data_IF_950827638883
#
_entry.id   IF_950827638883
#
_cell.length_a   1.000
_cell.length_b   1.000
_cell.length_c   1.000
_cell.angle_alpha   90.00
_cell.angle_beta   90.00
_cell.angle_gamma   90.00
#
_symmetry.space_group_name_H-M   'P 1'
#
loop_
_entity.id
_entity.type
_entity.pdbx_description
1 polymer ?
#
# COMPACT_ATOMS: atom_id res chain seq x y z
N UNK A 1 4.38 31.42 -32.88
CA UNK A 1 4.86 30.29 -32.78
C UNK A 1 5.47 29.63 -32.22
N UNK A 2 5.80 29.92 -30.67
CA UNK A 2 7.19 29.40 -29.92
C UNK A 2 7.26 27.41 -29.69
N UNK A 3 8.67 27.42 -30.36
CA UNK A 3 8.69 26.46 -30.24
C UNK A 3 9.45 25.50 -28.85
N UNK A 4 8.61 24.57 -28.71
CA UNK A 4 9.02 23.85 -27.37
C UNK A 4 10.20 23.46 -27.61
N UNK A 5 11.35 24.10 -27.22
CA UNK A 5 13.19 22.69 -26.93
C UNK A 5 12.84 21.42 -26.22
N UNK A 6 12.82 20.31 -26.77
CA UNK A 6 12.93 19.34 -26.22
C UNK A 6 13.93 19.13 -25.20
N UNK A 7 13.36 19.33 -23.84
CA UNK A 7 14.74 19.49 -23.03
C UNK A 7 15.38 17.51 -23.36
N UNK A 8 16.54 17.20 -23.04
CA UNK A 8 16.97 16.14 -23.43
C UNK A 8 18.11 16.13 -22.41
N UNK A 9 18.39 14.65 -21.91
CA UNK A 9 18.98 14.63 -21.16
C UNK A 9 18.44 14.20 -19.57
N UNK A 10 19.13 14.09 -18.19
CA UNK A 10 18.82 13.44 -17.20
C UNK A 10 17.15 14.09 -16.55
N UNK A 11 17.19 15.63 -16.35
CA UNK A 11 16.26 16.10 -16.30
C UNK A 11 14.84 15.83 -17.44
N UNK A 12 14.82 15.81 -18.40
CA UNK A 12 13.56 15.68 -19.24
C UNK A 12 12.92 13.62 -18.69
N UNK A 13 14.36 13.21 -18.19
CA UNK A 13 13.93 11.97 -17.98
C UNK A 13 13.31 12.20 -16.70
N UNK A 14 13.64 13.01 -15.55
CA UNK A 14 12.96 13.18 -14.31
C UNK A 14 11.89 13.44 -14.59
N UNK A 15 11.29 14.81 -15.20
CA UNK A 15 10.21 14.93 -15.51
C UNK A 15 9.24 14.24 -16.19
N UNK A 16 9.70 13.25 -17.34
CA UNK A 16 8.35 12.43 -17.64
C UNK A 16 8.23 10.63 -16.73
N UNK A 17 8.99 10.70 -15.93
CA UNK A 17 9.04 9.99 -15.27
C UNK A 17 7.74 10.58 -13.69
N UNK A 18 8.18 11.42 -13.74
CA UNK A 18 7.42 12.26 -12.81
C UNK A 18 6.02 12.40 -12.76
N UNK A 19 5.35 12.98 -14.26
CA UNK A 19 4.98 12.79 -15.01
C UNK A 19 3.59 11.01 -14.97
N UNK A 20 4.26 10.64 -14.85
CA UNK A 20 3.77 8.92 -15.37
C UNK A 20 3.53 8.19 -13.67
N UNK A 21 3.86 8.91 -12.74
CA UNK A 21 2.92 8.72 -11.28
C UNK A 21 1.83 8.63 -11.39
N UNK A 22 0.34 7.68 -11.29
CA UNK A 22 -0.76 7.56 -10.68
C UNK A 22 -0.87 8.33 -9.87
N UNK A 23 -2.64 9.10 -10.13
CA UNK A 23 -2.72 9.67 -9.08
C UNK A 23 -2.94 8.72 -7.59
N UNK A 24 -1.93 9.53 -6.43
CA UNK A 24 -1.67 8.59 -5.11
C UNK A 24 -3.30 7.48 -4.75
N UNK A 25 -4.25 8.42 -5.07
CA UNK A 25 -5.74 7.38 -4.87
C UNK A 25 -5.16 5.71 -5.38
N UNK A 26 -4.39 5.71 -6.53
CA UNK A 26 -4.66 4.61 -7.07
C UNK A 26 -3.31 3.84 -6.95
N UNK A 27 -2.28 4.76 -6.36
CA UNK A 27 -1.08 3.70 -6.15
C UNK A 27 -1.53 3.03 -4.58
N UNK A 28 -2.63 3.72 -3.83
CA UNK A 28 -2.95 3.31 -2.62
C UNK A 28 -3.87 1.50 -3.01
N UNK A 29 -4.76 1.83 -4.14
CA UNK A 29 -5.20 0.94 -4.63
C UNK A 29 -4.28 -0.49 -5.19
N UNK A 30 -3.71 -0.14 -5.75
CA UNK A 30 -2.94 -1.23 -6.55
C UNK A 30 -1.67 -1.99 -5.32
N UNK A 31 -1.63 -1.01 -4.16
CA UNK A 31 -0.74 -1.87 -2.74
C UNK A 31 -1.79 -2.30 -2.14
N UNK A 32 -3.24 -2.20 -2.05
CA UNK A 32 -3.88 -3.16 -1.12
C UNK A 32 -4.20 -4.28 -2.12
N UNK A 33 -3.83 -4.32 -3.59
CA UNK A 33 -4.24 -5.52 -4.77
C UNK A 33 -2.84 -6.27 -4.34
N UNK A 34 -2.26 -5.84 -4.29
CA UNK A 34 -0.87 -6.62 -4.40
C UNK A 34 -0.40 -7.39 -3.21
N UNK A 35 -0.69 -6.36 -1.71
CA UNK A 35 -0.45 -6.95 -0.40
C UNK A 35 -1.69 -8.32 -0.68
N UNK A 36 -2.84 -8.08 -0.83
CA UNK A 36 -4.29 -9.39 -0.86
C UNK A 36 -3.39 -10.41 -1.73
N UNK A 37 -2.87 -10.10 -2.77
CA UNK A 37 -2.46 -12.04 -3.69
C UNK A 37 -0.80 -12.22 -2.80
N UNK A 38 0.09 -11.06 -2.40
CA UNK A 38 1.30 -11.61 -1.86
C UNK A 38 0.67 -12.42 -0.64
N UNK A 39 -0.69 -11.97 0.35
CA UNK A 39 -0.61 -12.85 1.46
C UNK A 39 -1.37 -13.86 1.03
N UNK A 40 -2.18 -14.01 0.20
CA UNK A 40 -2.86 -15.28 -0.46
C UNK A 40 -1.59 -16.59 -0.72
N UNK A 41 -0.88 -16.31 -1.49
CA UNK A 41 0.41 -16.72 -2.14
C UNK A 41 1.42 -17.33 -0.78
N UNK A 42 1.95 -16.17 0.08
CA UNK A 42 2.62 -17.03 1.21
C UNK A 42 1.99 -17.58 2.14
N UNK A 43 0.86 -17.29 2.52
CA UNK A 43 -0.23 -18.00 3.41
C UNK A 43 -0.48 -19.56 2.70
N UNK A 44 -0.53 -19.38 1.54
CA UNK A 44 -1.04 -21.09 0.33
C UNK A 44 0.88 -21.61 0.86
N UNK A 45 1.19 -20.83 1.09
CA UNK A 45 3.35 -21.49 1.02
C UNK A 45 3.39 -22.18 2.88
N UNK A 46 2.59 -21.72 3.64
CA UNK A 46 2.90 -22.05 5.06
C UNK A 46 3.84 -20.80 5.56
N UNK A 47 4.21 -19.74 5.07
CA UNK A 47 5.36 -18.97 5.34
C UNK A 47 5.04 -18.62 6.90
N UNK A 48 6.01 -18.90 7.96
CA UNK A 48 5.65 -18.20 9.36
C UNK A 48 7.01 -17.94 9.75
N UNK A 49 7.20 -17.00 10.90
CA UNK A 49 8.20 -16.26 11.22
C UNK A 49 7.74 -15.78 12.88
N UNK A 50 9.02 -16.60 13.60
CA UNK A 50 9.06 -16.34 15.16
C UNK A 50 9.44 -14.83 15.33
N UNK A 51 8.46 -14.58 16.38
CA UNK A 51 8.44 -13.16 17.03
C UNK A 51 10.21 -12.73 17.74
N UNK A 52 10.32 -12.10 17.76
CA UNK A 52 12.04 -12.17 18.50
C UNK A 52 11.97 -11.55 19.46
N UNK A 53 10.45 -10.47 20.04
CA UNK A 53 10.52 -10.04 21.29
C UNK A 53 9.33 -10.81 22.07
N UNK A 54 8.54 -11.51 21.14
CA UNK A 54 7.58 -12.61 22.28
C UNK A 54 7.54 -13.84 22.03
N UNK A 55 8.77 -14.31 21.51
CA UNK A 55 9.26 -15.67 21.27
C UNK A 55 7.65 -16.66 20.78
N UNK A 56 7.24 -15.52 20.14
CA UNK A 56 5.15 -16.13 19.56
C UNK A 56 5.88 -16.45 18.10
N UNK A 57 5.21 -17.94 17.40
CA UNK A 57 5.50 -18.30 15.78
C UNK A 57 4.04 -17.20 15.50
N UNK A 58 4.06 -16.67 14.58
CA UNK A 58 3.31 -15.42 14.05
C UNK A 58 3.20 -16.38 12.49
N UNK A 59 2.27 -16.23 11.66
CA UNK A 59 1.67 -17.15 10.36
C UNK A 59 0.88 -15.94 9.69
N UNK A 60 1.43 -15.69 8.26
CA UNK A 60 0.78 -14.70 7.65
C UNK A 60 -0.39 -14.95 6.80
N UNK A 61 -1.28 -14.17 7.58
CA UNK A 61 -2.61 -14.50 7.69
C UNK A 61 -3.26 -13.65 5.90
N UNK A 62 -3.78 -14.76 5.28
CA UNK A 62 -4.57 -14.25 3.99
C UNK A 62 -5.55 -13.29 4.40
N UNK A 63 -5.55 -12.21 3.17
CA UNK A 63 -6.83 -10.91 3.20
C UNK A 63 -7.65 -11.54 2.23
N UNK A 64 -7.47 -12.54 1.68
CA UNK A 64 -8.54 -12.75 0.37
C UNK A 64 -9.47 -14.29 0.96
N UNK A 65 -9.39 -14.98 2.47
CA UNK A 65 -9.82 -15.79 3.50
C UNK A 65 -11.28 -15.17 3.33
N UNK A 66 -12.34 -15.56 3.99
CA UNK A 66 -13.50 -15.24 4.98
C UNK A 66 -13.05 -13.87 5.76
N UNK A 67 -12.19 -15.07 6.28
CA UNK A 67 -11.91 -14.05 8.05
C UNK A 67 -11.23 -13.13 7.41
N UNK A 68 -10.06 -13.53 6.88
CA UNK A 68 -9.47 -11.56 6.25
C UNK A 68 -9.97 -10.70 5.95
N UNK A 69 -11.19 -11.18 4.97
CA UNK A 69 -12.37 -9.91 4.72
C UNK A 69 -13.28 -9.74 5.66
N UNK A 70 -13.65 -10.34 6.63
CA UNK A 70 -14.13 -10.17 7.46
C UNK A 70 -13.52 -9.34 8.45
N UNK A 71 -12.36 -9.32 8.95
CA UNK A 71 -11.36 -8.52 9.32
C UNK A 71 -10.84 -7.38 8.85
N UNK A 72 -11.09 -6.89 7.88
CA UNK A 72 -10.42 -6.35 6.57
C UNK A 72 -11.64 -4.80 6.77
N UNK A 73 -12.92 -5.59 6.89
CA UNK A 73 -13.97 -4.70 6.99
C UNK A 73 -14.64 -4.29 8.50
N UNK A 74 -14.56 -5.25 9.27
CA UNK A 74 -14.54 -4.91 10.61
C UNK A 74 -13.73 -3.65 10.84
N UNK A 75 -12.13 -3.54 10.62
CA UNK A 75 -10.97 -2.76 11.10
C UNK A 75 -11.31 -1.53 10.42
N UNK A 76 -11.82 -1.85 8.70
CA UNK A 76 -11.63 -0.11 8.15
C UNK A 76 -11.98 1.02 8.79
N UNK A 77 -12.59 1.58 9.37
CA UNK A 77 -13.05 2.74 10.24
C UNK A 77 -11.80 2.83 11.10
N UNK A 78 -11.73 1.90 11.86
CA UNK A 78 -10.90 2.44 12.99
C UNK A 78 -9.63 2.12 12.57
N UNK A 79 -9.19 1.99 11.42
CA UNK A 79 -7.89 2.30 10.63
C UNK A 79 -7.71 3.29 9.88
N UNK A 80 -9.26 3.67 9.08
CA UNK A 80 -8.77 5.24 8.71
C UNK A 80 -9.26 6.26 9.94
N UNK A 81 -10.17 6.39 10.51
CA UNK A 81 -9.86 7.38 11.75
C UNK A 81 -8.83 7.19 12.95
N UNK A 82 -8.36 5.86 12.77
CA UNK A 82 -6.90 6.05 13.85
C UNK A 82 -5.73 6.17 13.32
N UNK A 83 -5.76 6.68 11.69
CA UNK A 83 -4.96 7.42 11.22
C UNK A 83 -3.82 8.59 11.98
N UNK A 84 -2.92 8.89 12.87
CA UNK A 84 -2.90 10.18 13.33
C UNK A 84 -2.69 11.21 12.58
N UNK A 85 -2.37 11.48 11.25
CA UNK A 85 -1.81 12.53 10.38
C UNK A 85 -3.67 13.19 10.48
N UNK A 86 -4.85 12.29 10.00
CA UNK A 86 -5.68 12.87 9.53
C UNK A 86 -6.66 13.32 10.56
N UNK A 87 -6.50 12.96 11.75
CA UNK A 87 -6.85 13.73 13.19
C UNK A 87 -6.23 14.87 12.99
N UNK A 88 -5.16 15.45 13.41
CA UNK A 88 -4.21 16.15 12.75
C UNK A 88 -4.99 17.69 11.96
N UNK A 89 -5.00 16.83 11.10
CA UNK A 89 -5.67 17.68 9.78
C UNK A 89 -6.64 18.42 9.67
N UNK A 90 -7.68 17.15 10.40
CA UNK A 90 -9.20 17.84 10.13
C UNK A 90 -9.52 18.98 11.38
N UNK A 91 -8.90 18.99 12.51
CA UNK A 91 -8.75 19.83 13.90
C UNK A 91 -7.91 21.16 14.00
N UNK A 92 -7.22 21.07 12.91
CA UNK A 92 -6.65 22.67 12.33
C UNK A 92 -7.76 22.85 11.47
#
# INVERSE_FOLDING_TARGET
MESAKKNKGFLAWVERVGNKIPHPFILFLWLIIIVAAISFVLNKIGVAVTNPTSGEVVEVRNLISADGLVNALNTMIKNFTGFAPLGLVLTM
#
